data_IF_658338335329
#
_entry.id   IF_658338335329
#
_cell.length_a   1.000
_cell.length_b   1.000
_cell.length_c   1.000
_cell.angle_alpha   90.00
_cell.angle_beta   90.00
_cell.angle_gamma   90.00
#
_symmetry.space_group_name_H-M   'P 1'
#
loop_
_entity.id
_entity.type
_entity.pdbx_description
1 polymer ?
2 polymer ?
3 water ?
#
# COMPACT_ATOMS: atom_id res chain seq x y z
N UNK A 3 -11.18 -8.26 19.71
CA UNK A 3 -12.31 -7.58 19.12
C UNK A 3 -12.01 -6.10 18.90
N UNK A 4 -12.23 -5.66 17.67
CA UNK A 4 -11.86 -4.32 17.25
C UNK A 4 -12.95 -3.33 17.64
N UNK A 5 -12.52 -2.12 17.98
CA UNK A 5 -13.41 -1.00 18.29
C UNK A 5 -13.16 0.13 17.30
N UNK A 6 -14.24 0.62 16.69
CA UNK A 6 -14.23 1.77 15.79
C UNK A 6 -15.14 2.84 16.37
N UNK A 7 -14.60 4.03 16.64
CA UNK A 7 -15.35 5.09 17.31
C UNK A 7 -15.33 6.36 16.45
N UNK A 8 -16.48 6.66 15.83
CA UNK A 8 -16.63 7.88 15.06
C UNK A 8 -16.80 9.09 15.98
N UNK A 9 -16.35 10.24 15.52
CA UNK A 9 -16.64 11.50 16.20
C UNK A 9 -16.59 12.63 15.20
N UNK A 10 -17.06 13.80 15.63
CA UNK A 10 -16.99 14.99 14.81
C UNK A 10 -18.25 15.34 14.05
N UNK A 11 -19.33 14.60 14.22
CA UNK A 11 -20.56 14.90 13.49
C UNK A 11 -21.31 16.11 14.01
N UNK A 12 -22.63 16.14 13.82
CA UNK A 12 -23.48 17.14 14.41
C UNK A 12 -24.04 18.09 13.37
N UNK A 13 -24.61 19.20 13.81
CA UNK A 13 -25.21 20.13 12.88
C UNK A 13 -24.16 20.98 12.19
N UNK A 14 -24.48 21.39 10.98
CA UNK A 14 -23.60 22.27 10.22
C UNK A 14 -24.42 23.02 9.19
N UNK A 15 -24.09 24.29 8.99
CA UNK A 15 -24.81 25.10 8.01
C UNK A 15 -24.50 24.60 6.60
N UNK A 16 -25.48 24.74 5.70
CA UNK A 16 -25.28 24.35 4.32
C UNK A 16 -24.22 25.24 3.69
N UNK A 17 -23.37 24.62 2.88
CA UNK A 17 -22.19 25.28 2.35
C UNK A 17 -20.96 25.12 3.21
N UNK A 18 -21.12 24.74 4.47
CA UNK A 18 -20.01 24.61 5.37
C UNK A 18 -19.25 23.29 5.22
N UNK A 19 -18.33 23.09 6.16
CA UNK A 19 -17.42 21.96 6.16
C UNK A 19 -17.49 21.25 7.50
N UNK A 20 -17.13 19.97 7.49
CA UNK A 20 -17.05 19.16 8.69
C UNK A 20 -15.96 18.12 8.47
N UNK A 21 -15.22 17.80 9.52
CA UNK A 21 -14.30 16.65 9.47
C UNK A 21 -14.75 15.60 10.48
N UNK A 22 -15.07 14.42 9.98
CA UNK A 22 -15.34 13.28 10.84
C UNK A 22 -14.05 12.56 11.16
N UNK A 23 -13.99 11.99 12.36
CA UNK A 23 -12.87 11.18 12.81
C UNK A 23 -13.35 9.77 13.10
N UNK A 24 -12.48 8.78 12.93
CA UNK A 24 -12.77 7.46 13.47
C UNK A 24 -11.50 6.86 14.05
N UNK A 25 -11.53 6.60 15.35
CA UNK A 25 -10.40 5.97 16.04
C UNK A 25 -10.58 4.46 16.07
N UNK A 26 -9.59 3.72 15.58
CA UNK A 26 -9.62 2.26 15.56
C UNK A 26 -8.70 1.71 16.63
N UNK A 27 -9.09 0.61 17.27
CA UNK A 27 -8.32 0.05 18.37
C UNK A 27 -8.62 -1.44 18.52
N UNK A 28 -7.77 -2.13 19.30
CA UNK A 28 -8.01 -3.50 19.69
C UNK A 28 -7.02 -4.49 19.10
N UNK A 29 -6.49 -4.19 17.91
CA UNK A 29 -5.53 -5.04 17.23
C UNK A 29 -4.65 -4.16 16.36
N UNK A 30 -3.66 -4.77 15.72
CA UNK A 30 -2.90 -4.08 14.68
C UNK A 30 -3.76 -3.92 13.43
N UNK A 31 -3.69 -2.73 12.84
CA UNK A 31 -4.40 -2.44 11.59
C UNK A 31 -3.44 -2.27 10.43
N UNK A 32 -2.21 -2.78 10.58
CA UNK A 32 -1.19 -2.60 9.56
C UNK A 32 -1.59 -3.13 8.18
N UNK A 33 -2.46 -4.14 8.12
CA UNK A 33 -2.93 -4.71 6.86
C UNK A 33 -4.43 -4.50 6.67
N UNK A 34 -4.95 -3.37 7.11
CA UNK A 34 -6.39 -3.15 7.05
C UNK A 34 -6.79 -2.38 5.80
N UNK A 35 -8.11 -2.39 5.57
CA UNK A 35 -8.79 -1.47 4.67
C UNK A 35 -9.88 -0.80 5.51
N UNK A 36 -10.01 0.53 5.36
CA UNK A 36 -11.01 1.28 6.10
C UNK A 36 -11.83 2.12 5.14
N UNK A 37 -13.10 2.32 5.49
CA UNK A 37 -14.04 3.01 4.62
C UNK A 37 -14.97 3.90 5.43
N UNK A 38 -15.48 4.93 4.76
CA UNK A 38 -16.65 5.66 5.24
C UNK A 38 -17.85 5.33 4.38
N UNK A 39 -18.99 5.16 5.06
CA UNK A 39 -20.30 4.95 4.48
C UNK A 39 -21.25 5.94 5.14
N UNK A 40 -22.40 6.18 4.51
CA UNK A 40 -23.48 6.90 5.18
C UNK A 40 -24.83 6.29 4.83
N UNK A 41 -25.81 6.56 5.69
CA UNK A 41 -27.14 6.01 5.54
C UNK A 41 -28.15 7.07 5.92
N UNK A 42 -28.91 7.51 4.95
CA UNK A 42 -29.98 8.45 5.21
C UNK A 42 -31.24 7.68 5.56
N UNK A 43 -32.22 8.33 6.19
CA UNK A 43 -33.44 7.60 6.59
C UNK A 43 -34.13 6.97 5.39
N UNK A 44 -34.45 5.70 5.53
CA UNK A 44 -35.17 4.98 4.49
C UNK A 44 -34.37 4.64 3.25
N UNK A 45 -33.04 4.77 3.29
CA UNK A 45 -32.19 4.46 2.16
C UNK A 45 -31.18 3.40 2.56
N UNK A 46 -30.66 2.68 1.56
CA UNK A 46 -29.56 1.76 1.84
C UNK A 46 -28.28 2.55 2.15
N UNK A 47 -27.36 1.89 2.84
CA UNK A 47 -26.06 2.49 3.12
C UNK A 47 -25.32 2.78 1.83
N UNK A 48 -24.67 3.94 1.78
CA UNK A 48 -23.96 4.40 0.59
C UNK A 48 -22.47 4.43 0.88
N UNK A 49 -21.69 3.81 0.00
CA UNK A 49 -20.24 3.87 0.04
C UNK A 49 -19.74 5.26 -0.31
N UNK A 50 -18.82 5.78 0.50
CA UNK A 50 -18.22 7.10 0.28
C UNK A 50 -16.73 7.04 -0.06
N UNK A 51 -15.93 6.26 0.67
CA UNK A 51 -14.49 6.36 0.50
C UNK A 51 -13.84 5.14 1.13
N UNK A 52 -12.69 4.75 0.59
CA UNK A 52 -11.89 3.67 1.15
C UNK A 52 -10.44 4.11 1.22
N UNK A 53 -9.75 3.60 2.24
CA UNK A 53 -8.33 3.84 2.46
C UNK A 53 -7.65 2.51 2.66
N UNK A 54 -6.57 2.28 1.93
CA UNK A 54 -5.77 1.08 2.13
C UNK A 54 -4.65 1.40 3.11
N UNK A 55 -4.62 0.70 4.23
CA UNK A 55 -3.69 1.08 5.29
C UNK A 55 -2.24 0.86 4.88
N UNK A 56 -1.94 -0.20 4.13
CA UNK A 56 -0.54 -0.50 3.82
C UNK A 56 0.11 0.62 3.01
N UNK A 57 -0.63 1.22 2.07
CA UNK A 57 -0.07 2.31 1.26
C UNK A 57 -0.58 3.70 1.60
N UNK A 58 -1.71 3.79 2.30
CA UNK A 58 -2.42 5.04 2.49
C UNK A 58 -3.24 5.52 1.30
N UNK A 59 -3.30 4.77 0.21
CA UNK A 59 -4.05 5.24 -0.96
C UNK A 59 -5.55 5.22 -0.67
N UNK A 60 -6.25 6.20 -1.24
CA UNK A 60 -7.70 6.32 -1.06
C UNK A 60 -8.41 6.40 -2.40
N UNK A 61 -9.70 6.07 -2.38
CA UNK A 61 -10.58 6.20 -3.53
C UNK A 61 -11.92 6.72 -3.04
N UNK A 62 -12.49 7.71 -3.75
CA UNK A 62 -13.74 8.38 -3.35
C UNK A 62 -14.85 8.00 -4.32
N UNK A 63 -16.05 7.75 -3.77
CA UNK A 63 -17.21 7.47 -4.62
C UNK A 63 -17.55 8.68 -5.49
N UNK A 64 -18.01 8.41 -6.71
CA UNK A 64 -18.34 9.50 -7.63
C UNK A 64 -19.37 10.47 -7.04
N UNK A 65 -20.32 9.97 -6.24
CA UNK A 65 -21.36 10.86 -5.72
C UNK A 65 -20.79 12.05 -4.95
N UNK A 66 -19.60 11.92 -4.38
CA UNK A 66 -19.03 12.93 -3.51
C UNK A 66 -17.63 13.34 -3.93
N UNK A 67 -17.12 12.77 -5.02
CA UNK A 67 -15.82 13.13 -5.58
C UNK A 67 -15.74 14.64 -5.84
N UNK A 68 -14.65 15.25 -5.37
CA UNK A 68 -14.48 16.69 -5.47
C UNK A 68 -14.98 17.46 -4.26
N UNK A 69 -15.77 16.84 -3.40
CA UNK A 69 -16.26 17.44 -2.17
C UNK A 69 -15.73 16.74 -0.91
N UNK A 70 -15.63 15.42 -0.93
CA UNK A 70 -15.22 14.62 0.23
C UNK A 70 -13.85 14.00 -0.04
N UNK A 71 -12.98 14.03 0.96
CA UNK A 71 -11.71 13.34 0.87
C UNK A 71 -11.48 12.56 2.15
N UNK A 72 -10.61 11.56 2.05
CA UNK A 72 -10.31 10.65 3.14
C UNK A 72 -8.82 10.70 3.44
N UNK A 73 -8.47 10.68 4.72
CA UNK A 73 -7.08 10.73 5.10
C UNK A 73 -6.92 9.99 6.42
N UNK A 74 -5.71 10.01 6.97
CA UNK A 74 -5.48 9.33 8.23
C UNK A 74 -4.39 10.03 9.00
N UNK A 75 -4.34 9.71 10.29
CA UNK A 75 -3.16 9.94 11.13
C UNK A 75 -2.62 8.56 11.50
N UNK A 76 -1.59 8.06 10.79
CA UNK A 76 -1.13 6.69 11.09
C UNK A 76 -0.78 6.49 12.55
N UNK A 77 -0.10 7.48 13.14
CA UNK A 77 0.28 7.44 14.55
C UNK A 77 -0.91 7.13 15.44
N UNK A 78 -2.03 7.81 15.21
CA UNK A 78 -3.21 7.67 16.06
C UNK A 78 -4.15 6.58 15.57
N UNK A 79 -3.80 5.86 14.51
CA UNK A 79 -4.65 4.82 13.94
C UNK A 79 -6.04 5.41 13.77
N UNK A 80 -6.11 6.60 13.22
CA UNK A 80 -7.36 7.32 13.01
C UNK A 80 -7.50 7.71 11.55
N UNK A 81 -8.71 7.56 11.00
CA UNK A 81 -9.02 8.03 9.67
C UNK A 81 -9.99 9.21 9.77
N UNK A 82 -10.03 10.00 8.70
CA UNK A 82 -10.78 11.23 8.67
C UNK A 82 -11.55 11.29 7.37
N UNK A 83 -12.75 11.87 7.45
CA UNK A 83 -13.57 12.18 6.29
C UNK A 83 -13.75 13.69 6.25
N UNK A 84 -13.14 14.35 5.27
CA UNK A 84 -13.26 15.79 5.11
C UNK A 84 -14.39 16.05 4.13
N UNK A 85 -15.46 16.68 4.62
CA UNK A 85 -16.65 16.98 3.83
C UNK A 85 -16.76 18.49 3.64
N UNK A 86 -16.69 18.95 2.39
CA UNK A 86 -16.81 20.37 2.06
C UNK A 86 -18.05 20.60 1.22
N UNK A 87 -18.44 21.88 1.16
CA UNK A 87 -19.64 22.29 0.43
C UNK A 87 -20.86 21.48 0.81
N UNK A 88 -21.07 21.28 2.10
CA UNK A 88 -22.18 20.43 2.55
C UNK A 88 -23.54 20.95 2.10
N UNK A 89 -24.42 20.02 1.78
CA UNK A 89 -25.76 20.24 1.26
C UNK A 89 -26.75 19.48 2.11
N UNK A 90 -28.02 19.90 2.10
CA UNK A 90 -29.03 19.16 2.87
C UNK A 90 -29.05 17.66 2.61
N UNK A 91 -28.83 17.21 1.38
CA UNK A 91 -28.84 15.78 1.06
C UNK A 91 -27.66 15.02 1.63
N UNK A 92 -26.62 15.72 2.09
CA UNK A 92 -25.58 15.06 2.85
C UNK A 92 -26.02 14.66 4.25
N UNK A 93 -27.24 15.01 4.67
CA UNK A 93 -27.72 14.68 6.00
C UNK A 93 -27.87 13.17 6.11
N UNK A 94 -27.20 12.57 7.09
CA UNK A 94 -27.22 11.12 7.20
C UNK A 94 -26.48 10.73 8.48
N UNK A 95 -26.57 9.45 8.80
CA UNK A 95 -25.65 8.82 9.75
C UNK A 95 -24.43 8.35 8.97
N UNK A 96 -23.25 8.76 9.43
CA UNK A 96 -21.99 8.39 8.80
C UNK A 96 -21.34 7.30 9.63
N UNK A 97 -20.89 6.25 8.95
CA UNK A 97 -20.27 5.09 9.59
C UNK A 97 -18.87 4.87 9.06
N UNK A 98 -17.95 4.55 9.96
CA UNK A 98 -16.65 4.00 9.57
C UNK A 98 -16.68 2.47 9.65
N UNK A 99 -16.01 1.82 8.71
CA UNK A 99 -15.98 0.37 8.64
C UNK A 99 -14.56 -0.07 8.39
N UNK A 100 -14.24 -1.28 8.82
CA UNK A 100 -12.88 -1.76 8.63
C UNK A 100 -12.89 -3.23 8.31
N UNK A 101 -11.85 -3.66 7.60
CA UNK A 101 -11.51 -5.05 7.44
C UNK A 101 -10.03 -5.27 7.67
N UNK A 102 -9.72 -6.39 8.34
CA UNK A 102 -8.34 -6.86 8.40
C UNK A 102 -8.18 -8.17 7.66
N UNK A 103 -9.05 -8.40 6.67
CA UNK A 103 -9.17 -9.68 5.98
C UNK A 103 -9.17 -9.46 4.48
N UNK A 104 -8.78 -10.49 3.74
CA UNK A 104 -9.12 -10.54 2.34
C UNK A 104 -10.62 -10.72 2.18
N UNK A 105 -11.06 -10.73 0.94
CA UNK A 105 -12.50 -10.83 0.68
C UNK A 105 -12.77 -11.08 -0.79
N UNK A 106 -13.91 -11.69 -1.07
CA UNK A 106 -14.38 -11.82 -2.43
C UNK A 106 -15.21 -10.61 -2.88
N UNK A 107 -15.57 -9.73 -1.94
CA UNK A 107 -16.33 -8.52 -2.26
C UNK A 107 -15.39 -7.40 -2.69
N UNK A 108 -15.95 -6.49 -3.48
CA UNK A 108 -15.25 -5.25 -3.85
C UNK A 108 -15.29 -4.26 -2.69
N UNK A 109 -14.39 -3.27 -2.74
CA UNK A 109 -14.22 -2.34 -1.62
C UNK A 109 -15.40 -1.41 -1.40
N UNK A 110 -16.28 -1.24 -2.39
CA UNK A 110 -17.44 -0.37 -2.25
C UNK A 110 -18.65 -1.09 -1.65
N UNK A 111 -18.50 -2.36 -1.31
CA UNK A 111 -19.61 -3.18 -0.83
C UNK A 111 -19.56 -3.25 0.69
N UNK A 112 -20.69 -3.00 1.33
CA UNK A 112 -20.71 -3.04 2.79
C UNK A 112 -20.29 -4.42 3.31
N UNK A 113 -20.57 -5.48 2.56
CA UNK A 113 -20.18 -6.83 2.98
C UNK A 113 -18.68 -7.02 3.02
N UNK A 114 -17.91 -6.10 2.46
CA UNK A 114 -16.45 -6.17 2.51
C UNK A 114 -15.88 -6.02 3.92
N UNK A 115 -16.65 -5.42 4.83
CA UNK A 115 -16.11 -4.95 6.12
C UNK A 115 -16.77 -5.69 7.26
N UNK A 116 -15.98 -6.45 8.02
CA UNK A 116 -16.52 -7.16 9.18
C UNK A 116 -16.75 -6.24 10.38
N UNK A 117 -16.16 -5.05 10.42
CA UNK A 117 -16.26 -4.21 11.61
C UNK A 117 -16.78 -2.82 11.29
N UNK A 118 -17.59 -2.29 12.22
CA UNK A 118 -18.37 -1.07 12.02
C UNK A 118 -18.44 -0.25 13.29
N UNK A 119 -18.38 1.08 13.12
CA UNK A 119 -18.64 1.99 14.21
C UNK A 119 -20.13 2.10 14.50
N UNK A 120 -20.44 2.87 15.55
CA UNK A 120 -21.83 3.08 15.96
C UNK A 120 -22.55 4.06 15.06
N UNK A 121 -21.83 4.83 14.27
CA UNK A 121 -22.41 5.83 13.40
C UNK A 121 -22.47 7.18 14.08
N UNK A 122 -22.34 8.23 13.29
CA UNK A 122 -22.45 9.58 13.83
C UNK A 122 -23.35 10.42 12.93
N UNK A 123 -24.28 11.14 13.54
CA UNK A 123 -25.26 11.90 12.79
C UNK A 123 -24.66 13.20 12.29
N UNK A 124 -24.90 13.51 11.03
CA UNK A 124 -24.56 14.78 10.44
C UNK A 124 -25.84 15.38 9.91
N UNK A 125 -26.14 16.61 10.33
CA UNK A 125 -27.38 17.28 9.96
C UNK A 125 -27.03 18.62 9.34
N UNK A 126 -27.33 18.78 8.05
CA UNK A 126 -27.04 20.00 7.32
C UNK A 126 -28.33 20.83 7.29
N UNK A 127 -28.32 21.94 8.00
CA UNK A 127 -29.47 22.83 8.05
C UNK A 127 -29.34 23.90 6.96
N UNK A 128 -30.40 24.05 6.18
CA UNK A 128 -30.38 25.01 5.09
C UNK A 128 -30.14 26.42 5.61
N UNK B 2 -10.61 -8.28 -8.39
CA UNK B 2 -10.32 -8.31 -6.96
C UNK B 2 -9.73 -9.67 -6.51
N UNK B 3 -8.63 -9.60 -5.82
CA UNK B 3 -7.84 -10.76 -5.40
C UNK B 3 -8.31 -11.23 -4.02
N UNK B 4 -8.58 -12.54 -3.81
CA UNK B 4 -9.16 -12.97 -2.53
C UNK B 4 -8.34 -12.59 -1.32
N UNK B 5 -7.05 -12.35 -1.46
CA UNK B 5 -6.24 -11.96 -0.32
C UNK B 5 -6.20 -10.46 -0.13
N UNK B 6 -6.85 -9.69 -1.01
CA UNK B 6 -6.84 -8.24 -0.95
C UNK B 6 -5.62 -7.59 -1.57
N UNK B 7 -4.67 -8.40 -2.05
CA UNK B 7 -3.45 -7.86 -2.64
C UNK B 7 -3.80 -7.10 -3.90
N UNK B 8 -3.15 -5.94 -4.09
CA UNK B 8 -3.35 -5.12 -5.27
C UNK B 8 -2.05 -5.15 -6.06
N UNK B 9 -2.00 -5.95 -7.12
CA UNK B 9 -0.81 -6.00 -7.98
C UNK B 9 -1.29 -6.30 -9.40
N UNK B 10 -1.30 -5.28 -10.24
CA UNK B 10 -1.94 -5.40 -11.54
C UNK B 10 -1.06 -5.00 -12.71
N UNK B 11 0.12 -4.46 -12.47
CA UNK B 11 0.94 -3.90 -13.53
C UNK B 11 1.66 -5.00 -14.30
N UNK B 12 1.80 -4.79 -15.62
CA UNK B 12 2.50 -5.73 -16.50
C UNK B 12 3.91 -6.00 -16.01
N UNK B 13 4.28 -7.28 -16.05
CA UNK B 13 5.61 -7.86 -15.80
C UNK B 13 5.92 -7.96 -14.30
N UNK B 14 5.09 -7.40 -13.42
CA UNK B 14 5.27 -7.61 -11.99
C UNK B 14 4.74 -9.00 -11.61
N UNK B 15 5.38 -9.65 -10.66
CA UNK B 15 4.96 -10.98 -10.23
C UNK B 15 5.39 -11.16 -8.78
N UNK B 16 4.83 -12.18 -8.11
CA UNK B 16 5.19 -12.49 -6.73
C UNK B 16 5.61 -13.95 -6.65
N UNK B 17 6.36 -14.27 -5.60
CA UNK B 17 6.63 -15.65 -5.17
C UNK B 17 6.26 -15.72 -3.69
N UNK B 18 5.24 -16.55 -3.35
CA UNK B 18 4.38 -17.38 -4.17
C UNK B 18 3.64 -16.55 -5.24
N UNK B 19 3.28 -17.17 -6.36
CA UNK B 19 2.57 -16.44 -7.41
C UNK B 19 1.26 -15.86 -6.89
N UNK B 20 0.81 -14.82 -7.60
CA UNK B 20 -0.47 -14.23 -7.25
C UNK B 20 -1.59 -15.27 -7.35
N UNK B 21 -1.47 -16.23 -8.27
CA UNK B 21 -2.49 -17.27 -8.34
C UNK B 21 -2.43 -18.17 -7.12
N UNK B 22 -1.22 -18.52 -6.67
CA UNK B 22 -1.11 -19.34 -5.47
C UNK B 22 -1.60 -18.57 -4.25
N UNK B 23 -1.29 -17.27 -4.17
CA UNK B 23 -1.75 -16.47 -3.03
C UNK B 23 -3.27 -16.36 -3.00
N UNK B 24 -3.91 -16.39 -4.18
CA UNK B 24 -5.37 -16.36 -4.22
C UNK B 24 -5.98 -17.59 -3.57
N UNK B 25 -5.21 -18.69 -3.49
CA UNK B 25 -5.62 -19.93 -2.86
C UNK B 25 -5.09 -20.08 -1.43
N UNK B 26 -4.52 -19.02 -0.85
CA UNK B 26 -3.76 -19.12 0.39
C UNK B 26 -4.36 -18.28 1.51
N UNK B 27 -5.63 -17.92 1.42
CA UNK B 27 -6.27 -17.17 2.48
C UNK B 27 -6.70 -18.14 3.57
N UNK B 28 -6.32 -17.84 4.82
CA UNK B 28 -6.52 -18.79 5.91
C UNK B 28 -7.87 -18.55 6.57
N UNK B 29 -8.11 -19.30 7.66
CA UNK B 29 -9.39 -19.28 8.36
C UNK B 29 -9.73 -17.90 8.91
N UNK B 30 -8.72 -17.11 9.23
CA UNK B 30 -8.87 -15.75 9.71
C UNK B 30 -8.88 -14.74 8.57
N UNK B 31 -8.99 -15.19 7.32
CA UNK B 31 -9.03 -14.28 6.19
C UNK B 31 -7.70 -13.62 5.89
N UNK B 32 -6.60 -14.17 6.35
CA UNK B 32 -5.29 -13.58 6.11
C UNK B 32 -4.45 -14.46 5.18
N UNK B 33 -3.51 -13.82 4.51
CA UNK B 33 -2.59 -14.44 3.59
C UNK B 33 -1.19 -14.11 4.10
N UNK B 34 -0.59 -15.09 4.76
CA UNK B 34 0.69 -14.96 5.45
C UNK B 34 1.66 -15.98 4.86
N UNK B 35 2.85 -15.51 4.46
CA UNK B 35 3.84 -16.40 3.86
C UNK B 35 5.14 -16.32 4.65
N UNK B 36 5.97 -17.36 4.49
CA UNK B 36 7.33 -17.36 5.03
C UNK B 36 8.27 -17.25 3.84
N UNK B 37 8.81 -16.05 3.64
CA UNK B 37 9.59 -15.72 2.46
C UNK B 37 8.70 -15.14 1.37
N UNK B 38 8.96 -13.90 0.96
CA UNK B 38 8.12 -13.23 -0.02
C UNK B 38 9.01 -12.55 -1.05
N UNK B 39 8.76 -12.79 -2.32
CA UNK B 39 9.40 -12.04 -3.39
C UNK B 39 8.35 -11.24 -4.16
N UNK B 40 8.69 -9.99 -4.46
CA UNK B 40 8.01 -9.22 -5.50
C UNK B 40 9.04 -8.89 -6.58
N UNK B 41 8.73 -9.23 -7.83
CA UNK B 41 9.68 -9.06 -8.90
C UNK B 41 9.03 -8.35 -10.08
N UNK B 42 9.89 -7.94 -11.00
CA UNK B 42 9.45 -7.41 -12.28
C UNK B 42 10.41 -7.87 -13.36
N UNK B 43 9.89 -8.65 -14.31
CA UNK B 43 10.71 -9.19 -15.40
C UNK B 43 11.41 -8.07 -16.15
N UNK B 44 12.72 -8.23 -16.35
CA UNK B 44 13.49 -7.23 -17.05
C UNK B 44 14.05 -6.12 -16.17
N UNK B 45 13.69 -6.08 -14.89
CA UNK B 45 14.10 -4.98 -14.01
C UNK B 45 14.74 -5.46 -12.73
N UNK B 46 14.13 -6.42 -12.04
CA UNK B 46 14.73 -6.91 -10.82
C UNK B 46 13.70 -7.54 -9.90
N UNK B 47 14.13 -7.73 -8.67
CA UNK B 47 13.25 -8.36 -7.70
C UNK B 47 13.70 -8.02 -6.29
N UNK B 48 12.79 -8.21 -5.33
CA UNK B 48 13.08 -7.95 -3.94
C UNK B 48 12.61 -9.14 -3.12
N UNK B 49 13.51 -9.69 -2.31
CA UNK B 49 13.24 -10.83 -1.46
C UNK B 49 13.21 -10.42 0.01
N UNK B 50 12.11 -10.76 0.69
CA UNK B 50 11.90 -10.51 2.12
C UNK B 50 11.85 -11.86 2.83
N UNK B 51 12.90 -12.18 3.58
CA UNK B 51 12.95 -13.36 4.44
C UNK B 51 11.98 -13.24 5.60
N UNK B 52 11.51 -14.40 6.09
CA UNK B 52 10.70 -14.45 7.29
C UNK B 52 9.22 -14.36 7.00
N UNK B 53 8.46 -14.19 8.08
CA UNK B 53 7.02 -14.26 8.01
C UNK B 53 6.48 -12.88 7.58
N UNK B 54 5.74 -12.87 6.49
CA UNK B 54 5.21 -11.60 5.93
C UNK B 54 3.71 -11.72 5.75
N UNK B 55 2.99 -10.78 6.36
CA UNK B 55 1.55 -10.70 6.14
C UNK B 55 1.31 -9.92 4.86
N UNK B 56 0.71 -10.57 3.86
CA UNK B 56 0.43 -9.96 2.57
C UNK B 56 -1.00 -9.47 2.44
N UNK B 57 -1.86 -9.73 3.41
CA UNK B 57 -3.28 -9.47 3.17
C UNK B 57 -3.48 -7.96 3.01
N UNK B 58 -4.28 -7.61 1.99
CA UNK B 58 -4.60 -6.24 1.63
C UNK B 58 -3.37 -5.39 1.32
N UNK B 59 -2.28 -6.00 0.87
CA UNK B 59 -1.08 -5.24 0.57
C UNK B 59 -1.22 -4.59 -0.79
N UNK B 60 -1.13 -3.25 -0.80
CA UNK B 60 -1.26 -2.46 -2.02
C UNK B 60 0.12 -2.37 -2.70
N UNK B 61 0.50 -3.49 -3.30
CA UNK B 61 1.82 -3.59 -3.92
C UNK B 61 1.96 -2.60 -5.09
N UNK B 62 0.88 -2.36 -5.84
CA UNK B 62 0.94 -1.41 -6.96
C UNK B 62 1.42 -0.03 -6.49
N UNK B 63 0.94 0.42 -5.31
CA UNK B 63 1.39 1.71 -4.76
C UNK B 63 2.75 1.65 -4.10
N UNK B 64 3.02 0.57 -3.38
CA UNK B 64 4.20 0.49 -2.50
C UNK B 64 5.46 0.25 -3.28
N UNK B 65 5.43 -0.65 -4.25
CA UNK B 65 6.65 -1.22 -4.82
C UNK B 65 6.83 -0.80 -6.27
N UNK B 66 8.02 -0.30 -6.58
CA UNK B 66 8.38 0.17 -7.91
C UNK B 66 9.78 -0.36 -8.19
N UNK B 67 9.87 -1.27 -9.15
CA UNK B 67 11.14 -1.88 -9.55
C UNK B 67 11.50 -1.34 -10.93
N UNK B 68 12.51 -0.48 -10.95
CA UNK B 68 12.93 0.32 -12.11
C UNK B 68 14.34 -0.07 -12.51
N UNK B 69 14.86 0.63 -13.50
CA UNK B 69 16.21 0.38 -13.96
C UNK B 69 17.17 0.98 -12.95
N UNK B 70 17.98 0.15 -12.34
CA UNK B 70 19.01 0.56 -11.40
C UNK B 70 18.46 1.16 -10.10
N UNK B 71 17.18 0.99 -9.81
CA UNK B 71 16.61 1.59 -8.61
C UNK B 71 15.34 0.84 -8.24
N UNK B 72 15.15 0.62 -6.93
CA UNK B 72 13.83 0.24 -6.42
C UNK B 72 13.36 1.37 -5.52
N UNK B 73 12.04 1.49 -5.43
CA UNK B 73 11.36 2.39 -4.51
C UNK B 73 10.36 1.52 -3.76
N UNK B 74 10.47 1.49 -2.45
CA UNK B 74 9.54 0.77 -1.61
C UNK B 74 9.02 1.82 -0.63
N UNK B 75 7.77 2.26 -0.84
CA UNK B 75 7.12 3.41 -0.20
C UNK B 75 7.64 4.67 -0.88
N UNK B 76 6.75 5.30 -1.66
CA UNK B 76 7.16 6.46 -2.44
C UNK B 76 7.38 7.67 -1.56
N UNK B 77 6.70 7.76 -0.42
CA UNK B 77 6.99 8.85 0.50
C UNK B 77 7.20 8.28 1.91
N UNK B 78 7.67 9.14 2.80
CA UNK B 78 7.95 8.68 4.17
C UNK B 78 6.70 8.75 5.01
N UNK B 79 5.79 9.65 4.65
CA UNK B 79 4.58 9.85 5.45
C UNK B 79 3.76 8.57 5.53
N UNK B 80 3.75 7.77 4.47
CA UNK B 80 2.97 6.53 4.43
C UNK B 80 3.84 5.29 4.60
N UNK B 81 5.09 5.47 5.01
CA UNK B 81 5.93 4.33 5.33
C UNK B 81 5.62 3.88 6.76
N UNK B 82 5.21 2.65 6.98
CA UNK B 82 4.77 2.27 8.31
C UNK B 82 5.97 2.05 9.23
N UNK B 83 5.72 1.83 10.51
CA UNK B 83 6.82 1.55 11.46
C UNK B 83 7.67 0.37 11.04
N UNK B 84 8.91 0.41 11.51
CA UNK B 84 9.88 -0.63 11.23
C UNK B 84 9.30 -2.00 11.57
N UNK B 85 9.43 -2.95 10.65
CA UNK B 85 8.92 -4.27 10.87
C UNK B 85 7.53 -4.53 10.29
N UNK B 86 6.74 -3.48 10.05
CA UNK B 86 5.41 -3.63 9.49
C UNK B 86 5.45 -3.48 7.98
N UNK B 87 4.48 -4.11 7.32
CA UNK B 87 4.40 -4.02 5.86
C UNK B 87 5.67 -4.57 5.25
N UNK B 88 6.22 -3.82 4.31
CA UNK B 88 7.47 -4.16 3.67
C UNK B 88 8.63 -3.29 4.16
N UNK B 89 8.43 -2.54 5.23
CA UNK B 89 9.52 -1.76 5.81
C UNK B 89 10.31 -2.68 6.73
N UNK B 90 11.16 -3.52 6.14
CA UNK B 90 11.84 -4.57 6.88
C UNK B 90 13.03 -5.06 6.07
N UNK B 91 13.86 -5.95 6.63
CA UNK B 91 15.06 -6.40 5.90
C UNK B 91 14.72 -7.05 4.58
N UNK B 92 15.57 -6.82 3.58
CA UNK B 92 15.30 -7.31 2.24
C UNK B 92 16.59 -7.41 1.44
N UNK B 93 16.58 -8.29 0.45
CA UNK B 93 17.65 -8.35 -0.54
C UNK B 93 17.11 -7.86 -1.87
N UNK B 94 17.72 -6.80 -2.41
CA UNK B 94 17.34 -6.21 -3.69
C UNK B 94 18.24 -6.76 -4.80
N UNK B 95 17.64 -7.16 -5.91
CA UNK B 95 18.36 -7.55 -7.11
C UNK B 95 17.86 -6.67 -8.26
N UNK B 96 18.77 -5.92 -8.86
CA UNK B 96 18.46 -5.09 -10.03
C UNK B 96 19.21 -5.65 -11.24
N UNK B 97 18.45 -6.08 -12.23
CA UNK B 97 18.97 -6.74 -13.41
C UNK B 97 19.21 -5.74 -14.55
N UNK B 98 20.00 -6.19 -15.52
CA UNK B 98 20.32 -5.44 -16.73
C UNK B 98 20.91 -4.07 -16.40
N UNK B 99 21.74 -4.05 -15.36
CA UNK B 99 22.49 -2.88 -14.92
C UNK B 99 23.89 -2.97 -15.51
N UNK B 100 24.17 -2.14 -16.50
CA UNK B 100 25.42 -2.12 -17.21
C UNK B 100 25.81 -0.67 -17.47
N UNK B 101 27.11 -0.38 -17.49
CA UNK B 101 27.58 0.97 -17.77
C UNK B 101 27.49 1.28 -19.26
N UNK B 102 27.58 2.59 -19.55
CA UNK B 102 27.59 3.14 -20.90
C UNK B 102 29.04 3.32 -21.37
N UNK B 103 29.31 2.91 -22.62
CA UNK B 103 30.60 3.08 -23.29
C UNK B 103 30.67 4.50 -23.82
N UNK B 104 31.57 5.32 -23.25
CA UNK B 104 31.69 6.75 -23.57
C UNK B 104 32.00 7.01 -25.04
N UNK B 105 32.40 6.00 -25.78
CA UNK B 105 32.76 6.18 -27.18
C UNK B 105 31.53 6.24 -28.07
N UNK B 106 30.61 5.30 -27.90
CA UNK B 106 29.41 5.21 -28.73
C UNK B 106 28.14 5.46 -27.92
N UNK B 107 28.26 5.72 -26.62
CA UNK B 107 27.14 5.70 -25.69
C UNK B 107 26.37 4.39 -25.85
N UNK B 108 27.12 3.30 -25.90
CA UNK B 108 26.51 1.99 -26.00
C UNK B 108 26.85 1.22 -24.74
N UNK B 109 25.95 0.31 -24.38
CA UNK B 109 26.11 -0.43 -23.16
C UNK B 109 27.31 -1.36 -23.28
N UNK B 110 27.98 -1.57 -22.16
CA UNK B 110 29.09 -2.49 -22.03
C UNK B 110 28.58 -3.73 -21.29
N UNK B 111 28.49 -4.86 -21.99
CA UNK B 111 28.04 -6.09 -21.39
C UNK B 111 29.12 -7.15 -21.31
N UNK B 112 30.27 -6.96 -21.95
CA UNK B 112 31.33 -7.95 -21.89
C UNK B 112 31.83 -8.13 -20.45
N UNK B 113 31.78 -9.33 -19.89
CA UNK B 113 32.38 -9.50 -18.56
C UNK B 113 33.85 -9.11 -18.50
N UNK B 114 34.65 -9.43 -19.52
CA UNK B 114 36.04 -9.00 -19.54
C UNK B 114 36.17 -7.49 -19.45
N UNK B 115 35.41 -6.74 -20.24
CA UNK B 115 35.50 -5.28 -20.17
C UNK B 115 34.99 -4.77 -18.81
N UNK B 116 33.91 -5.35 -18.32
CA UNK B 116 33.40 -4.93 -17.01
C UNK B 116 34.43 -5.14 -15.90
N UNK B 117 35.27 -6.20 -16.01
CA UNK B 117 36.34 -6.44 -15.05
C UNK B 117 37.48 -5.43 -15.20
N UNK B 118 37.93 -5.19 -16.44
CA UNK B 118 38.98 -4.19 -16.68
C UNK B 118 38.66 -2.89 -15.96
N UNK B 119 37.42 -2.42 -16.07
CA UNK B 119 37.04 -1.12 -15.52
C UNK B 119 36.54 -1.19 -14.08
N UNK B 120 36.55 -2.37 -13.46
CA UNK B 120 36.07 -2.59 -12.10
C UNK B 120 34.72 -1.91 -11.87
N UNK B 121 33.79 -2.16 -12.78
CA UNK B 121 32.43 -1.68 -12.61
C UNK B 121 31.85 -2.15 -11.29
N UNK B 122 32.06 -3.41 -10.95
CA UNK B 122 31.53 -3.92 -9.68
C UNK B 122 31.86 -2.97 -8.52
N UNK B 123 33.05 -2.39 -8.51
CA UNK B 123 33.39 -1.54 -7.38
C UNK B 123 32.67 -0.19 -7.42
N UNK B 124 32.22 0.25 -8.61
CA UNK B 124 31.33 1.42 -8.69
C UNK B 124 30.02 1.14 -7.99
N UNK B 125 29.42 -0.02 -8.28
CA UNK B 125 28.17 -0.41 -7.64
C UNK B 125 28.37 -0.66 -6.16
N UNK B 126 29.50 -1.27 -5.80
CA UNK B 126 29.79 -1.46 -4.37
C UNK B 126 29.93 -0.11 -3.66
N UNK B 127 30.64 0.85 -4.25
CA UNK B 127 30.74 2.19 -3.65
C UNK B 127 29.37 2.79 -3.49
N UNK B 128 28.53 2.67 -4.53
CA UNK B 128 27.18 3.23 -4.50
C UNK B 128 26.35 2.64 -3.37
N UNK B 129 26.41 1.32 -3.21
CA UNK B 129 25.70 0.65 -2.12
C UNK B 129 26.13 1.20 -0.77
N UNK B 130 27.44 1.27 -0.54
CA UNK B 130 27.95 1.77 0.73
C UNK B 130 27.44 3.17 1.01
N UNK B 131 27.51 4.05 0.01
CA UNK B 131 27.02 5.42 0.19
C UNK B 131 25.54 5.45 0.54
N UNK B 132 24.76 4.53 -0.01
CA UNK B 132 23.32 4.48 0.26
C UNK B 132 23.00 3.83 1.61
N UNK B 133 24.00 3.34 2.34
CA UNK B 133 23.71 2.63 3.57
C UNK B 133 23.27 1.19 3.40
N UNK B 134 23.46 0.62 2.22
CA UNK B 134 23.13 -0.77 1.92
C UNK B 134 24.39 -1.64 2.04
N UNK B 135 24.19 -2.95 2.08
CA UNK B 135 25.31 -3.87 2.09
C UNK B 135 25.40 -4.49 0.70
N UNK B 136 26.48 -4.18 -0.03
CA UNK B 136 26.74 -4.80 -1.31
C UNK B 136 26.85 -6.31 -1.16
N UNK B 137 26.22 -7.04 -2.07
CA UNK B 137 26.26 -8.50 -2.07
C UNK B 137 26.92 -9.04 -3.33
N UNK B 138 26.53 -8.53 -4.49
CA UNK B 138 27.06 -9.12 -5.73
C UNK B 138 26.83 -8.18 -6.91
N UNK B 139 27.66 -8.39 -7.93
CA UNK B 139 27.38 -7.94 -9.28
C UNK B 139 27.68 -9.10 -10.21
N UNK B 140 26.63 -9.60 -10.84
CA UNK B 140 26.73 -10.72 -11.77
C UNK B 140 26.74 -10.18 -13.20
N UNK B 141 27.89 -10.13 -13.87
CA UNK B 141 27.95 -9.40 -15.15
C UNK B 141 27.12 -10.04 -16.24
N UNK B 142 26.99 -11.37 -16.25
CA UNK B 142 26.25 -12.05 -17.29
C UNK B 142 24.84 -11.47 -17.47
N UNK B 143 24.18 -11.16 -16.37
CA UNK B 143 22.81 -10.67 -16.37
C UNK B 143 22.73 -9.22 -15.95
N UNK B 144 23.87 -8.61 -15.64
CA UNK B 144 23.90 -7.25 -15.12
C UNK B 144 23.18 -7.11 -13.80
N UNK B 145 23.35 -8.07 -12.89
CA UNK B 145 22.57 -8.14 -11.68
C UNK B 145 23.34 -7.58 -10.50
N UNK B 146 22.91 -6.41 -10.03
CA UNK B 146 23.39 -5.75 -8.83
C UNK B 146 22.54 -6.22 -7.66
N UNK B 147 23.17 -6.88 -6.68
CA UNK B 147 22.48 -7.43 -5.50
C UNK B 147 22.99 -6.70 -4.26
N UNK B 148 22.06 -6.26 -3.41
CA UNK B 148 22.46 -5.67 -2.15
C UNK B 148 21.37 -5.90 -1.11
N UNK B 149 21.74 -5.76 0.15
CA UNK B 149 20.81 -5.99 1.24
C UNK B 149 20.59 -4.69 1.99
N UNK B 150 19.35 -4.52 2.47
CA UNK B 150 18.98 -3.40 3.32
C UNK B 150 18.28 -3.94 4.55
N UNK B 151 18.31 -3.15 5.63
CA UNK B 151 17.65 -3.48 6.89
C UNK B 151 16.21 -3.02 6.94
N UNK B 152 15.83 -2.13 6.05
CA UNK B 152 14.50 -1.55 5.97
C UNK B 152 14.51 -0.62 4.77
N UNK B 153 13.39 0.03 4.52
CA UNK B 153 13.26 0.89 3.36
C UNK B 153 12.91 2.28 3.87
#
# INVERSE_FOLDING_TARGET
GSQVQLVESGGGPVEAGGSLRLSCAASGRSFSNSVMAWFRQAPGKEREFLSVLNWSSGRTSIADSVKGRFTMSRDPAKITVYLQMNGLKPEDTAVYYCAASNRGSLYTLDNQNRYEDWGQGTQVTVSS
GSHPAGIILTRDSYYTIPSMEELARSVDENGECIVNGFTIGREGFGSIYFEGIVNLTNLDLDSIVHIRRKEVIVYVDDQNKPPLGEGLNRPAQVTLDEVWPIDKTSRSMITSPERLSEMNYKSKLENASRKQGAQFVDYRPESGSWVFKVNHF
#
